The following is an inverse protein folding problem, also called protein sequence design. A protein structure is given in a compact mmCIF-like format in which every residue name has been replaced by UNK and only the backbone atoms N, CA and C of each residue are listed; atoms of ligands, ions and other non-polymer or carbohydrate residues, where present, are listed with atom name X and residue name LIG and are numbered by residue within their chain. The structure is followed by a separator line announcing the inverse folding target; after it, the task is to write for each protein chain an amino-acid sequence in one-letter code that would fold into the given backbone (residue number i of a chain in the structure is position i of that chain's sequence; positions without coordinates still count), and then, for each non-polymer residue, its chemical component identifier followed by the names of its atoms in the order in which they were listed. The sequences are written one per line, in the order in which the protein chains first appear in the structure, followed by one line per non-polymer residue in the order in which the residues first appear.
data_IF_467680428656
#
_entry.id   IF_467680428656
#
_cell.length_a   1.000
_cell.length_b   1.000
_cell.length_c   1.000
_cell.angle_alpha   90.00
_cell.angle_beta   90.00
_cell.angle_gamma   90.00
#
_symmetry.space_group_name_H-M   'P 1'
#
loop_
_entity.id
_entity.type
_entity.pdbx_description
1 polymer ?
#
# COMPACT_ATOMS: atom_id res chain seq x y z
N UNK A 1 -6.62 1.44 -25.17
CA UNK A 1 -5.31 0.68 -25.86
C UNK A 1 -4.82 1.48 -26.45
N UNK A 2 -3.16 1.28 -26.31
CA UNK A 2 -2.29 2.17 -27.13
C UNK A 2 -1.74 1.39 -28.62
N UNK A 3 -2.16 2.07 -29.52
CA UNK A 3 -2.11 1.66 -30.73
C UNK A 3 -0.98 1.39 -31.23
N UNK A 4 -0.07 2.31 -30.52
CA UNK A 4 1.66 1.92 -30.70
C UNK A 4 2.47 0.96 -30.38
N UNK A 5 1.88 0.43 -29.59
CA UNK A 5 2.39 -0.97 -28.55
C UNK A 5 1.56 -1.64 -29.07
N UNK A 6 0.53 -2.10 -30.62
CA UNK A 6 0.25 -3.26 -31.19
C UNK A 6 1.43 -3.27 -32.55
N UNK A 7 1.26 -2.07 -32.48
CA UNK A 7 2.25 -2.38 -34.06
C UNK A 7 3.76 -3.37 -33.70
N UNK A 8 4.60 -2.70 -32.29
CA UNK A 8 5.81 -3.43 -32.37
C UNK A 8 5.46 -4.84 -31.71
N UNK A 9 4.13 -5.16 -31.22
CA UNK A 9 3.75 -6.13 -31.04
C UNK A 9 3.52 -7.34 -32.14
N UNK A 10 3.60 -6.81 -33.54
CA UNK A 10 3.56 -7.54 -35.15
C UNK A 10 5.10 -7.36 -35.73
N UNK A 11 5.79 -6.57 -35.14
CA UNK A 11 7.28 -6.41 -35.41
C UNK A 11 7.28 -5.69 -36.76
N UNK A 12 5.88 -4.76 -36.97
CA UNK A 12 5.95 -3.54 -38.12
C UNK A 12 6.51 -2.38 -37.34
N UNK A 13 7.37 -1.31 -37.54
CA UNK A 13 8.18 -0.40 -37.77
C UNK A 13 6.52 0.91 -37.47
N UNK A 14 6.78 1.26 -36.68
CA UNK A 14 5.99 2.86 -36.13
C UNK A 14 6.13 3.85 -37.40
N UNK A 15 4.61 3.87 -37.90
CA UNK A 15 5.27 4.98 -39.20
C UNK A 15 5.62 6.50 -38.91
N UNK A 16 5.03 6.76 -37.81
CA UNK A 16 5.23 8.20 -37.37
C UNK A 16 6.23 8.66 -36.67
N UNK A 17 7.28 8.00 -36.41
CA UNK A 17 8.70 8.12 -35.68
C UNK A 17 9.28 9.20 -36.29
N UNK A 18 9.02 10.12 -37.07
CA UNK A 18 9.12 11.43 -37.80
C UNK A 18 8.68 12.77 -37.23
N UNK A 19 7.36 12.03 -36.55
CA UNK A 19 6.57 13.71 -36.40
C UNK A 19 7.28 14.50 -34.93
N UNK A 20 7.79 14.14 -34.10
CA UNK A 20 8.36 14.39 -32.99
C UNK A 20 10.08 14.45 -32.89
N UNK A 21 10.07 15.91 -32.94
CA UNK A 21 11.57 16.26 -32.63
C UNK A 21 12.42 15.35 -31.68
N UNK A 22 13.59 14.51 -32.43
CA UNK A 22 14.41 13.98 -31.84
C UNK A 22 14.31 12.31 -32.43
N UNK A 23 15.40 11.05 -31.50
CA UNK A 23 15.32 10.50 -32.38
C UNK A 23 14.06 9.47 -31.08
N UNK A 24 13.01 9.01 -31.45
CA UNK A 24 12.71 8.80 -29.98
C UNK A 24 12.86 7.05 -30.05
N UNK A 25 13.36 7.09 -28.59
CA UNK A 25 13.04 5.37 -28.11
C UNK A 25 12.70 4.16 -28.72
N UNK A 26 13.89 3.26 -29.27
CA UNK A 26 12.82 2.51 -30.43
C UNK A 26 12.38 1.30 -29.28
N UNK A 27 11.16 1.18 -28.60
CA UNK A 27 10.46 0.61 -28.07
C UNK A 27 11.23 -0.91 -28.09
N UNK A 28 10.94 -1.72 -27.12
CA UNK A 28 11.97 -2.79 -27.01
C UNK A 28 10.79 -4.05 -27.56
N UNK A 29 11.67 -4.71 -28.69
CA UNK A 29 11.09 -5.41 -29.63
C UNK A 29 10.43 -6.17 -29.23
N UNK A 30 9.36 -7.04 -29.71
CA UNK A 30 8.00 -8.01 -29.68
C UNK A 30 8.59 -9.09 -28.53
N UNK A 31 9.70 -9.58 -28.16
CA UNK A 31 10.07 -10.23 -27.24
C UNK A 31 10.30 -9.77 -25.72
N UNK A 32 11.26 -8.89 -25.96
CA UNK A 32 11.16 -7.81 -24.58
C UNK A 32 10.09 -6.89 -24.08
N UNK A 33 9.19 -6.85 -24.92
CA UNK A 33 7.84 -6.06 -24.66
C UNK A 33 7.04 -7.54 -23.44
N UNK A 34 6.82 -8.30 -24.05
CA UNK A 34 6.31 -9.41 -23.63
C UNK A 34 7.15 -10.15 -22.49
N UNK A 35 8.25 -9.99 -22.69
CA UNK A 35 9.31 -10.29 -20.59
C UNK A 35 8.41 -9.40 -20.19
N UNK A 36 8.63 -8.04 -20.32
CA UNK A 36 8.36 -6.90 -19.02
C UNK A 36 7.07 -7.37 -18.79
N UNK A 37 6.14 -7.46 -19.65
CA UNK A 37 4.44 -7.71 -19.18
C UNK A 37 4.72 -9.21 -18.84
N UNK A 38 5.29 -9.98 -18.60
CA UNK A 38 5.23 -11.01 -18.04
C UNK A 38 5.98 -10.47 -16.55
N UNK A 39 6.55 -9.70 -16.60
CA UNK A 39 7.56 -9.77 -15.33
C UNK A 39 6.58 -8.37 -14.03
N UNK A 40 5.81 -7.82 -15.15
CA UNK A 40 4.96 -6.90 -14.21
C UNK A 40 3.63 -7.47 -13.53
N UNK A 41 2.91 -8.90 -14.68
CA UNK A 41 2.22 -9.69 -14.12
C UNK A 41 2.60 -10.53 -13.17
N UNK A 42 3.95 -10.68 -13.20
CA UNK A 42 4.18 -11.56 -11.83
C UNK A 42 4.72 -10.68 -10.36
N UNK A 43 4.64 -9.49 -10.72
CA UNK A 43 4.72 -8.73 -9.82
C UNK A 43 3.28 -7.99 -8.92
N UNK A 44 2.87 -8.18 -9.96
CA UNK A 44 1.26 -7.85 -9.50
C UNK A 44 0.25 -8.79 -8.78
N UNK A 45 0.56 -10.70 -9.48
CA UNK A 45 0.53 -11.41 -8.74
C UNK A 45 0.84 -11.96 -7.19
N UNK A 46 2.40 -11.44 -6.96
CA UNK A 46 2.67 -11.67 -6.02
C UNK A 46 2.39 -10.74 -4.94
N UNK A 47 2.03 -9.20 -5.18
CA UNK A 47 1.52 -8.47 -4.54
C UNK A 47 -0.43 -8.58 -4.19
N UNK A 48 -0.84 -9.21 -5.07
CA UNK A 48 -2.25 -9.69 -4.89
C UNK A 48 -2.22 -10.66 -3.84
N UNK A 49 -1.20 -11.28 -3.71
CA UNK A 49 -1.10 -12.71 -2.55
C UNK A 49 -1.27 -11.75 -1.10
N UNK A 50 0.26 -10.57 -1.44
CA UNK A 50 0.56 -9.74 -0.10
C UNK A 50 -0.54 -9.21 0.63
N UNK A 51 -1.11 -8.83 -0.30
CA UNK A 51 -2.68 -8.03 0.19
C UNK A 51 -3.75 -8.85 0.65
N UNK A 52 -3.56 -10.13 0.06
CA UNK A 52 -5.26 -11.20 0.41
C UNK A 52 -4.56 -12.05 1.95
N UNK A 53 -3.52 -11.84 1.57
CA UNK A 53 -2.99 -12.35 3.63
C UNK A 53 -2.92 -11.22 4.38
N UNK A 54 -2.47 -10.09 4.06
CA UNK A 54 -2.63 -8.93 5.03
C UNK A 54 -4.14 -8.51 5.28
N UNK A 55 -5.20 -8.51 3.84
CA UNK A 55 -6.78 -9.11 4.46
C UNK A 55 -6.92 -9.75 5.32
N UNK A 56 -6.56 -11.10 5.15
CA UNK A 56 -6.81 -12.04 6.45
C UNK A 56 -6.71 -12.02 7.52
N UNK A 57 -5.17 -11.23 7.69
CA UNK A 57 -4.77 -10.99 9.30
C UNK A 57 -5.57 -10.00 9.59
N UNK A 58 -6.45 -8.94 8.75
CA UNK A 58 -6.65 -7.26 9.20
C UNK A 58 -7.45 -7.73 10.77
N UNK A 59 -8.51 -8.70 10.46
CA UNK A 59 -9.23 -8.54 11.61
C UNK A 59 -9.05 -8.54 13.17
N UNK A 60 -7.80 -9.96 13.09
CA UNK A 60 -7.21 -9.92 14.36
C UNK A 60 -6.50 -8.78 14.70
N UNK A 61 -5.70 -7.92 13.42
CA UNK A 61 -4.71 -6.83 14.03
C UNK A 61 -5.87 -5.87 14.18
N UNK A 62 -6.80 -5.68 13.82
CA UNK A 62 -8.24 -4.56 14.24
C UNK A 62 -8.24 -4.86 15.63
N UNK A 63 -8.80 -5.78 16.08
CA UNK A 63 -8.96 -6.66 17.77
C UNK A 63 -7.88 -6.14 18.65
N UNK A 64 -6.71 -6.84 18.56
CA UNK A 64 -5.45 -6.74 19.14
C UNK A 64 -5.34 -5.29 19.13
N UNK A 65 -5.70 -4.16 18.23
CA UNK A 65 -5.26 -2.61 18.08
C UNK A 65 -6.09 -2.33 19.03
N UNK A 66 -7.53 -2.37 18.77
CA UNK A 66 -8.09 -1.83 19.64
C UNK A 66 -8.60 -2.21 21.03
N UNK A 67 -7.74 -3.49 21.64
CA UNK A 67 -7.80 -3.69 22.73
C UNK A 67 -6.77 -3.32 23.27
N UNK A 68 -5.87 -2.96 22.98
CA UNK A 68 -4.40 -2.46 23.11
C UNK A 68 -4.87 -0.74 23.60
N UNK A 69 -5.74 -0.58 23.09
CA UNK A 69 -6.39 0.91 23.70
C UNK A 69 -7.31 1.42 24.29
N UNK A 70 -8.01 -0.26 24.32
CA UNK A 70 -9.10 0.22 25.82
C UNK A 70 -8.87 0.36 27.09
N UNK A 71 -9.22 1.61 27.97
CA UNK A 71 -9.10 1.95 28.70
C UNK A 71 -10.15 1.85 29.85
N UNK A 72 -10.27 0.52 30.84
CA UNK A 72 -10.54 0.66 31.96
C UNK A 72 -11.01 1.52 32.69
N UNK A 73 -11.94 2.20 32.78
CA UNK A 73 -12.41 3.08 33.37
C UNK A 73 -12.08 3.38 35.14
N UNK A 74 -11.97 1.96 36.19
CA UNK A 74 -11.64 1.60 37.19
C UNK A 74 -9.97 1.74 37.32
N UNK A 75 -9.80 1.95 36.65
CA UNK A 75 -7.67 1.80 36.35
C UNK A 75 -7.62 3.38 36.52
N UNK A 76 -8.05 4.28 35.83
CA UNK A 76 -8.66 5.91 36.00
C UNK A 76 -8.53 6.01 37.79
N UNK A 77 -7.60 7.03 37.73
CA UNK A 77 -7.65 7.38 38.97
C UNK A 77 -8.87 8.40 39.78
N UNK A 78 -9.27 8.50 40.55
CA UNK A 78 -10.60 9.43 41.11
C UNK A 78 -10.24 10.67 40.47
N UNK A 79 -8.87 11.12 41.10
CA UNK A 79 -8.33 13.03 40.92
C UNK A 79 -8.53 12.82 39.11
N UNK A 80 -7.99 12.23 38.82
CA UNK A 80 -7.57 12.59 37.61
C UNK A 80 -8.94 12.02 36.59
N UNK A 81 -10.19 11.37 37.04
CA UNK A 81 -11.48 11.49 36.24
C UNK A 81 -11.90 13.49 36.65
N UNK A 82 -12.00 13.44 37.61
CA UNK A 82 -12.00 15.30 38.23
C UNK A 82 -11.49 15.94 37.70
N UNK A 83 -9.82 15.89 37.44
CA UNK A 83 -9.40 17.15 36.90
C UNK A 83 -8.86 16.80 35.24
N UNK A 84 -9.16 15.74 34.81
CA UNK A 84 -8.82 15.34 33.40
C UNK A 84 -9.80 15.71 32.18
N UNK A 85 -9.96 16.32 31.20
CA UNK A 85 -10.73 16.06 30.17
C UNK A 85 -10.90 14.38 29.72
N UNK A 86 -11.68 13.78 28.82
CA UNK A 86 -11.65 12.24 28.55
C UNK A 86 -10.33 12.15 27.27
N UNK A 87 -9.80 13.26 26.23
CA UNK A 87 -8.89 13.36 25.53
C UNK A 87 -7.63 12.95 26.87
N UNK A 88 -7.71 14.00 27.79
CA UNK A 88 -5.75 14.01 28.44
C UNK A 88 -6.04 12.73 29.42
N UNK A 89 -6.83 12.40 29.52
CA UNK A 89 -6.88 10.92 30.21
C UNK A 89 -6.30 9.65 29.22
N UNK A 90 -7.02 9.70 27.84
CA UNK A 90 -6.46 8.69 26.77
C UNK A 90 -4.84 8.71 26.48
N UNK A 91 -4.18 9.91 26.71
CA UNK A 91 -3.58 10.42 26.42
C UNK A 91 -2.49 9.83 27.42
N UNK A 92 -2.15 10.41 28.76
CA UNK A 92 -1.84 9.79 30.22
C UNK A 92 -1.62 8.16 30.27
N UNK A 93 -2.59 7.26 30.01
CA UNK A 93 -3.24 5.91 30.57
C UNK A 93 -2.90 5.31 29.13
N UNK A 94 -3.09 5.48 27.76
CA UNK A 94 -3.42 4.82 26.66
C UNK A 94 -2.00 5.31 25.69
N UNK A 95 -2.06 6.26 25.68
CA UNK A 95 -0.92 6.78 24.64
C UNK A 95 0.64 6.54 24.99
N UNK A 96 0.76 6.80 26.60
CA UNK A 96 2.04 6.36 27.17
C UNK A 96 2.17 5.00 27.46
N UNK A 97 1.37 4.22 27.77
CA UNK A 97 1.42 2.72 28.00
C UNK A 97 1.70 2.22 26.66
N UNK A 98 1.54 1.92 25.64
CA UNK A 98 1.93 1.85 23.95
C UNK A 98 3.09 2.52 23.71
N UNK A 99 3.62 3.79 23.87
CA UNK A 99 5.06 4.24 23.84
C UNK A 99 6.04 3.66 25.04
N UNK A 100 5.95 2.82 25.93
CA UNK A 100 6.73 2.40 26.68
C UNK A 100 6.84 0.70 26.18
N UNK A 101 5.73 0.09 25.47
CA UNK A 101 5.96 -1.22 25.00
C UNK A 101 6.46 -1.51 23.84
N UNK A 102 7.14 -0.36 23.29
CA UNK A 102 7.67 -0.16 21.82
C UNK A 102 9.15 -0.03 21.90
#
# INVERSE_FOLDING_TARGET
MRLREEFYKNGLKWPHEGIVPGKPQEPPGCAAYIKRQEEKNAKRAARVKQISDAMAAMPKMITEYKASRRLDWEEVSAIDRLLLTPGQIKDKYVRKRLMKQN
#
